data_IF_118095409343
#
_entry.id   IF_118095409343
#
_cell.length_a   1.000
_cell.length_b   1.000
_cell.length_c   1.000
_cell.angle_alpha   90.00
_cell.angle_beta   90.00
_cell.angle_gamma   90.00
#
_symmetry.space_group_name_H-M   'P 1'
#
loop_
_entity.id
_entity.type
_entity.pdbx_description
1 polymer ?
#
# COMPACT_ATOMS: atom_id res chain seq x y z
N UNK A 1 -51.68 70.57 -12.34
CA UNK A 1 -51.64 69.35 -13.14
C UNK A 1 -50.71 68.71 -13.58
N UNK A 2 -50.66 67.73 -13.45
CA UNK A 2 -50.03 66.37 -13.80
C UNK A 2 -49.33 66.45 -15.76
N UNK A 3 -47.78 66.30 -15.95
CA UNK A 3 -46.92 65.81 -16.73
C UNK A 3 -46.21 65.57 -16.43
N UNK A 4 -45.99 63.69 -16.67
CA UNK A 4 -44.61 63.26 -17.35
C UNK A 4 -44.04 63.35 -18.12
N UNK A 5 -42.93 63.36 -18.70
CA UNK A 5 -41.53 61.92 -18.21
C UNK A 5 -40.41 62.50 -19.06
N UNK A 6 -39.25 61.67 -18.78
CA UNK A 6 -38.35 60.85 -19.45
C UNK A 6 -37.36 60.70 -18.97
N UNK A 7 -36.99 59.54 -18.66
CA UNK A 7 -36.44 58.47 -18.29
C UNK A 7 -34.68 58.74 -19.79
N UNK A 8 -34.10 59.30 -19.44
CA UNK A 8 -32.63 59.44 -20.55
C UNK A 8 -32.45 57.71 -20.36
N UNK A 9 -32.44 57.33 -21.65
CA UNK A 9 -31.61 56.01 -21.80
C UNK A 9 -30.31 56.01 -21.92
N UNK A 10 -30.04 55.41 -20.62
CA UNK A 10 -28.55 54.93 -20.66
C UNK A 10 -27.77 54.42 -21.47
N UNK A 11 -27.38 54.83 -22.74
CA UNK A 11 -26.88 54.09 -23.91
C UNK A 11 -25.10 53.47 -23.31
N UNK A 12 -24.95 52.00 -23.28
CA UNK A 12 -23.83 50.99 -23.02
C UNK A 12 -23.20 50.95 -24.06
N UNK A 13 -21.08 51.73 -23.52
CA UNK A 13 -20.45 51.92 -24.90
C UNK A 13 -18.85 51.89 -23.58
N UNK A 14 -18.00 51.68 -24.58
CA UNK A 14 -16.84 52.16 -24.42
C UNK A 14 -16.50 52.97 -23.39
N UNK A 15 -16.12 52.50 -21.81
CA UNK A 15 -15.69 53.27 -21.20
C UNK A 15 -17.11 53.46 -20.25
N UNK A 16 -18.25 53.05 -20.66
CA UNK A 16 -19.56 53.01 -19.76
C UNK A 16 -20.32 51.83 -19.57
N UNK A 17 -19.76 51.50 -18.20
CA UNK A 17 -20.37 50.25 -18.00
C UNK A 17 -21.81 50.47 -17.47
N UNK A 18 -22.57 49.41 -17.70
CA UNK A 18 -23.96 49.12 -17.39
C UNK A 18 -24.24 49.42 -15.91
N UNK A 19 -25.20 50.75 -15.50
CA UNK A 19 -25.41 50.91 -14.16
C UNK A 19 -25.86 49.66 -13.43
N UNK A 20 -26.81 48.79 -14.04
CA UNK A 20 -27.43 47.48 -12.56
C UNK A 20 -25.99 46.81 -12.15
N UNK A 21 -24.70 46.66 -13.11
CA UNK A 21 -23.30 45.93 -12.70
C UNK A 21 -22.51 47.05 -11.79
N UNK A 22 -23.27 48.40 -11.73
CA UNK A 22 -21.87 49.01 -10.84
C UNK A 22 -22.01 48.88 -9.63
N UNK A 23 -21.04 48.56 -8.43
CA UNK A 23 -20.56 48.40 -7.32
C UNK A 23 -21.32 49.97 -6.56
N UNK A 24 -21.92 49.05 -5.94
CA UNK A 24 -22.60 50.07 -4.97
C UNK A 24 -21.19 51.03 -4.13
N UNK A 25 -21.35 53.01 -4.13
CA UNK A 25 -20.21 53.37 -3.33
C UNK A 25 -20.92 52.72 -1.68
N UNK A 26 -19.36 52.47 -1.43
CA UNK A 26 -19.23 51.96 0.16
C UNK A 26 -18.86 50.30 0.04
N UNK A 27 -19.77 49.46 -0.96
CA UNK A 27 -20.06 48.26 -0.74
C UNK A 27 -19.34 47.46 -1.80
N UNK A 28 -18.35 46.33 -0.91
CA UNK A 28 -17.08 45.58 -2.03
C UNK A 28 -17.97 45.10 -2.72
N UNK A 29 -17.56 44.15 -3.95
CA UNK A 29 -18.16 43.45 -4.65
C UNK A 29 -17.89 41.37 -4.14
N UNK A 30 -17.06 41.96 -3.10
CA UNK A 30 -17.08 40.30 -2.12
C UNK A 30 -17.10 40.65 -0.36
N UNK A 31 -18.13 41.13 0.21
CA UNK A 31 -18.42 41.95 1.33
C UNK A 31 -17.28 40.35 2.05
N UNK A 32 -17.74 39.07 1.87
CA UNK A 32 -16.59 38.57 2.86
C UNK A 32 -15.58 38.70 2.60
N UNK A 33 -14.84 38.81 1.62
CA UNK A 33 -13.92 38.80 1.52
C UNK A 33 -13.08 37.26 0.98
N UNK A 34 -11.66 36.78 0.95
CA UNK A 34 -11.13 36.07 0.32
C UNK A 34 -10.93 35.50 1.59
N UNK A 35 -11.42 33.85 2.32
CA UNK A 35 -11.05 33.72 3.20
C UNK A 35 -9.64 33.14 3.54
N UNK A 36 -9.60 34.16 4.82
CA UNK A 36 -8.39 34.02 5.09
C UNK A 36 -7.54 32.36 5.47
N UNK A 37 -6.29 32.31 4.89
CA UNK A 37 -6.00 30.27 5.30
C UNK A 37 -5.20 29.85 6.55
N UNK A 38 -5.92 29.82 7.75
CA UNK A 38 -5.96 29.69 8.94
C UNK A 38 -4.68 28.29 8.53
N UNK A 39 -3.64 28.53 8.43
CA UNK A 39 -2.48 27.68 8.86
C UNK A 39 -2.58 27.01 10.15
N UNK A 40 -2.96 25.60 10.56
CA UNK A 40 -3.17 25.62 11.86
C UNK A 40 -1.76 25.67 12.15
N UNK A 41 -1.44 25.72 13.47
CA UNK A 41 -0.66 25.63 14.84
C UNK A 41 0.03 24.33 14.41
N UNK A 42 -0.74 23.32 14.38
CA UNK A 42 -0.40 21.65 14.53
C UNK A 42 -0.17 21.53 13.31
N UNK A 43 0.01 22.72 12.26
CA UNK A 43 0.70 21.93 10.79
C UNK A 43 2.02 22.77 10.53
N UNK A 44 2.28 23.41 11.58
CA UNK A 44 4.20 24.02 11.76
C UNK A 44 4.79 22.91 12.19
N UNK A 45 6.47 22.55 11.53
CA UNK A 45 6.74 21.16 11.84
C UNK A 45 7.86 21.66 13.11
N UNK A 46 7.68 21.10 14.27
CA UNK A 46 8.48 21.72 15.17
C UNK A 46 10.27 20.83 14.90
N UNK A 47 11.04 21.50 15.23
CA UNK A 47 12.46 20.82 14.82
C UNK A 47 13.05 19.07 15.20
N UNK A 48 12.40 19.04 16.31
CA UNK A 48 12.40 17.39 17.17
C UNK A 48 12.04 16.27 16.34
N UNK A 49 11.35 16.23 15.85
CA UNK A 49 10.90 14.57 14.74
C UNK A 49 11.56 14.16 13.80
N UNK A 50 12.92 14.85 13.02
CA UNK A 50 13.51 14.88 12.03
C UNK A 50 12.22 15.16 10.89
N UNK A 51 11.83 16.23 11.07
CA UNK A 51 10.76 16.71 10.35
C UNK A 51 11.09 17.78 8.81
N UNK A 52 12.77 17.77 9.12
CA UNK A 52 13.35 18.47 8.11
C UNK A 52 13.67 17.63 6.99
N UNK A 53 13.98 16.07 7.28
CA UNK A 53 14.27 14.72 6.01
C UNK A 53 12.97 14.73 5.82
N UNK A 54 11.46 14.81 6.39
CA UNK A 54 11.12 14.79 5.98
C UNK A 54 10.01 16.06 4.58
N UNK A 55 10.56 17.25 4.96
CA UNK A 55 10.67 18.55 4.33
C UNK A 55 11.27 17.91 3.06
N UNK A 56 12.13 17.84 3.66
CA UNK A 56 13.26 17.68 1.97
C UNK A 56 13.09 16.79 1.25
N UNK A 57 12.50 15.88 1.52
CA UNK A 57 12.31 14.12 0.56
C UNK A 57 10.98 14.73 0.07
N UNK A 58 9.68 15.53 0.63
CA UNK A 58 8.58 16.61 -0.04
C UNK A 58 9.52 17.37 -1.42
N UNK A 59 10.32 17.93 -1.02
CA UNK A 59 10.66 18.89 -1.80
C UNK A 59 11.80 18.85 -3.02
N UNK A 60 12.47 17.16 -2.64
CA UNK A 60 13.03 16.75 -3.36
C UNK A 60 12.06 15.68 -4.23
N UNK A 61 11.40 15.62 -3.95
CA UNK A 61 9.96 14.14 -4.87
C UNK A 61 9.18 15.21 -5.49
N UNK A 62 8.95 16.65 -5.38
CA UNK A 62 8.33 17.39 -5.79
C UNK A 62 7.96 17.84 -7.34
N UNK A 63 7.24 17.06 -7.96
CA UNK A 63 7.03 17.59 -9.11
C UNK A 63 7.17 18.84 -9.96
N UNK A 64 8.10 19.56 -10.61
CA UNK A 64 8.44 20.82 -11.70
C UNK A 64 8.42 21.00 -12.63
N UNK A 65 7.62 22.40 -13.35
CA UNK A 65 7.54 22.06 -14.97
C UNK A 65 8.66 22.75 -15.14
N UNK A 66 9.10 21.80 -15.82
CA UNK A 66 10.60 22.40 -16.66
C UNK A 66 10.36 22.45 -18.25
N UNK A 67 11.23 23.39 -19.20
CA UNK A 67 11.14 23.81 -20.13
C UNK A 67 12.70 23.31 -20.66
N UNK A 68 12.53 21.97 -21.49
CA UNK A 68 13.83 21.47 -21.68
C UNK A 68 13.42 21.65 -23.44
N UNK A 69 14.84 21.81 -24.31
CA UNK A 69 15.13 22.07 -25.66
C UNK A 69 13.36 22.73 -26.52
N UNK A 70 12.65 24.01 -25.71
CA UNK A 70 11.63 24.21 -26.16
C UNK A 70 10.33 23.22 -25.78
N UNK A 71 10.03 22.48 -25.12
CA UNK A 71 9.69 21.38 -25.04
C UNK A 71 9.29 21.35 -23.02
N UNK A 72 7.67 21.50 -22.88
CA UNK A 72 7.66 21.13 -21.19
C UNK A 72 7.74 19.67 -21.14
N UNK A 73 8.39 19.63 -19.93
CA UNK A 73 8.99 18.22 -19.12
C UNK A 73 8.72 18.37 -17.34
N UNK A 74 8.07 17.54 -16.72
CA UNK A 74 7.62 17.48 -15.85
C UNK A 74 8.42 16.74 -14.98
N UNK A 75 9.06 16.58 -13.91
CA UNK A 75 10.43 15.79 -13.45
C UNK A 75 9.94 16.46 -11.74
N UNK A 76 10.90 15.46 -11.00
CA UNK A 76 11.15 16.38 -9.48
C UNK A 76 11.68 16.89 -9.42
N UNK A 77 12.21 17.64 -8.28
CA UNK A 77 13.08 18.60 -8.24
C UNK A 77 14.49 17.88 -8.38
N UNK A 78 14.74 16.55 -7.38
CA UNK A 78 15.66 15.81 -7.14
C UNK A 78 16.61 15.20 -9.09
N UNK A 79 15.26 14.89 -9.45
CA UNK A 79 15.57 14.56 -11.18
C UNK A 79 16.30 15.42 -11.90
N UNK A 80 15.87 16.64 -11.62
CA UNK A 80 15.81 18.18 -12.41
C UNK A 80 17.53 18.47 -11.93
N UNK A 81 17.84 18.35 -10.85
CA UNK A 81 19.51 18.88 -10.35
C UNK A 81 20.09 17.80 -10.94
N UNK A 82 19.95 16.22 -10.72
CA UNK A 82 20.62 15.30 -11.69
C UNK A 82 20.99 15.40 -12.76
N UNK A 83 20.00 15.60 -13.29
CA UNK A 83 19.92 15.61 -15.11
C UNK A 83 20.65 17.37 -15.22
N UNK A 84 20.92 18.37 -14.77
CA UNK A 84 20.98 19.32 -15.23
C UNK A 84 22.65 19.22 -14.51
N UNK A 85 23.09 18.46 -13.67
CA UNK A 85 24.23 17.94 -13.37
C UNK A 85 24.96 17.22 -14.45
N UNK A 86 24.38 15.99 -14.56
CA UNK A 86 25.25 15.95 -15.79
C UNK A 86 25.01 15.64 -16.93
N UNK A 87 24.35 16.81 -17.37
CA UNK A 87 24.40 17.64 -19.13
C UNK A 87 25.40 18.50 -18.63
N UNK A 88 25.75 19.41 -17.44
CA UNK A 88 26.68 19.65 -17.64
C UNK A 88 28.22 19.48 -17.57
N UNK A 89 28.47 18.15 -17.07
CA UNK A 89 29.46 17.24 -17.01
C UNK A 89 29.21 16.89 -18.45
N UNK A 90 28.63 16.42 -19.28
CA UNK A 90 28.83 15.91 -20.69
C UNK A 90 28.95 17.14 -21.74
N UNK A 91 28.45 18.38 -21.13
CA UNK A 91 29.40 19.94 -22.06
C UNK A 91 30.65 20.04 -22.02
N UNK A 92 31.08 19.40 -21.05
CA UNK A 92 32.72 19.37 -21.01
C UNK A 92 33.28 20.10 -19.65
N UNK A 93 32.27 20.76 -18.83
CA UNK A 93 32.55 21.18 -17.31
C UNK A 93 33.60 20.52 -16.62
N UNK A 94 35.12 20.50 -16.51
CA UNK A 94 35.73 19.40 -15.65
C UNK A 94 35.42 19.24 -14.51
N UNK A 95 35.04 20.32 -13.65
CA UNK A 95 34.56 19.99 -12.20
C UNK A 95 33.61 19.00 -12.27
N UNK A 96 32.31 19.31 -12.67
CA UNK A 96 30.88 18.63 -13.03
C UNK A 96 31.29 17.43 -13.10
N UNK A 97 32.17 16.90 -14.53
CA UNK A 97 32.74 15.27 -15.17
C UNK A 97 33.21 14.52 -13.68
N UNK A 98 34.25 15.37 -12.82
CA UNK A 98 34.68 14.62 -11.72
C UNK A 98 33.92 14.57 -10.77
N UNK A 99 32.74 15.23 -10.48
CA UNK A 99 31.95 14.65 -9.28
C UNK A 99 31.00 13.64 -10.00
N UNK A 100 30.53 13.84 -10.94
CA UNK A 100 29.72 13.15 -11.72
C UNK A 100 30.64 11.34 -11.76
N UNK A 101 32.12 11.33 -12.32
CA UNK A 101 32.46 10.41 -12.06
C UNK A 101 32.62 9.85 -10.69
N UNK A 102 32.82 10.53 -9.70
CA UNK A 102 33.18 10.48 -8.47
C UNK A 102 31.87 9.61 -7.66
N UNK A 103 30.62 10.49 -7.97
CA UNK A 103 29.22 9.89 -7.46
C UNK A 103 28.84 8.35 -8.37
N UNK A 104 29.21 7.74 -9.14
CA UNK A 104 28.81 7.33 -10.14
C UNK A 104 29.53 5.96 -9.65
N UNK A 105 31.10 6.22 -9.19
CA UNK A 105 31.60 5.41 -8.74
C UNK A 105 31.37 4.55 -7.35
N UNK A 106 30.84 6.23 -6.39
CA UNK A 106 30.83 5.29 -5.13
C UNK A 106 29.00 4.91 -4.85
N UNK A 107 27.91 5.29 -5.74
CA UNK A 107 26.96 4.59 -6.07
C UNK A 107 27.46 2.72 -6.43
N UNK A 108 28.44 2.55 -7.20
CA UNK A 108 28.48 1.32 -7.86
C UNK A 108 29.21 0.81 -6.70
N UNK A 109 29.89 1.58 -5.86
CA UNK A 109 30.83 0.87 -4.84
C UNK A 109 29.60 0.53 -3.38
N UNK A 110 29.53 1.18 -3.53
CA UNK A 110 27.70 1.10 -2.42
C UNK A 110 27.10 -0.09 -2.59
N UNK A 111 26.35 -0.25 -3.81
CA UNK A 111 25.31 -0.96 -4.46
C UNK A 111 26.28 -2.47 -4.44
N UNK A 112 27.56 -2.45 -4.93
CA UNK A 112 29.01 -3.71 -4.58
C UNK A 112 28.90 -4.14 -3.46
N UNK A 113 28.76 -3.08 -2.20
CA UNK A 113 28.61 -3.36 -0.78
C UNK A 113 27.93 -3.96 -0.61
N UNK A 114 26.76 -3.40 -0.47
CA UNK A 114 25.79 -3.72 -0.50
C UNK A 114 25.19 -5.28 -0.79
N UNK A 115 25.58 -5.46 -1.93
CA UNK A 115 25.50 -6.83 -2.77
C UNK A 115 26.23 -7.98 -2.13
N UNK A 116 27.80 -7.65 -1.44
CA UNK A 116 28.47 -8.38 -0.68
C UNK A 116 27.99 -8.97 0.41
N UNK A 117 27.36 -7.63 1.28
CA UNK A 117 27.29 -7.95 2.50
C UNK A 117 26.34 -9.04 2.35
N UNK A 118 24.61 -8.48 1.68
CA UNK A 118 23.14 -9.67 1.25
C UNK A 118 24.27 -11.02 1.53
N UNK A 119 25.22 -11.05 0.09
CA UNK A 119 25.69 -12.26 -0.08
C UNK A 119 26.13 -13.59 1.24
N UNK A 120 26.89 -12.47 1.96
CA UNK A 120 28.05 -13.17 3.21
C UNK A 120 27.02 -13.22 3.95
N UNK A 121 25.75 -12.10 4.03
CA UNK A 121 24.47 -13.00 5.33
C UNK A 121 24.13 -14.33 4.77
N UNK A 122 23.92 -14.24 3.95
CA UNK A 122 22.76 -15.41 3.87
C UNK A 122 23.45 -16.51 3.27
N UNK A 123 24.79 -16.34 2.92
CA UNK A 123 25.97 -17.30 3.32
C UNK A 123 25.76 -18.25 4.47
N UNK A 124 26.14 -16.95 5.12
CA UNK A 124 26.15 -17.36 7.01
C UNK A 124 25.00 -18.30 7.07
N UNK A 125 23.93 -17.80 6.70
CA UNK A 125 22.79 -18.21 7.33
C UNK A 125 22.62 -19.77 6.77
N UNK A 126 22.96 -19.82 5.71
CA UNK A 126 22.20 -21.19 4.89
C UNK A 126 23.69 -22.05 6.22
N UNK A 127 24.58 -21.76 5.81
CA UNK A 127 25.75 -22.88 6.61
C UNK A 127 25.28 -23.01 8.17
N UNK A 128 25.12 -21.94 8.48
CA UNK A 128 24.21 -22.09 10.22
C UNK A 128 22.90 -23.10 10.43
N UNK A 129 22.28 -22.90 9.33
CA UNK A 129 20.87 -23.82 9.07
C UNK A 129 21.40 -25.33 8.70
N UNK A 130 22.05 -25.52 7.90
CA UNK A 130 23.08 -27.01 7.30
C UNK A 130 23.26 -27.45 8.50
N UNK A 131 24.01 -26.63 9.50
CA UNK A 131 24.69 -27.45 10.75
C UNK A 131 23.70 -27.91 11.64
N UNK A 132 22.95 -27.00 12.02
CA UNK A 132 21.57 -27.23 13.28
C UNK A 132 21.01 -28.31 12.51
N UNK A 133 20.33 -28.66 11.14
CA UNK A 133 19.58 -29.76 10.83
C UNK A 133 20.57 -31.17 10.78
N UNK A 134 21.74 -31.16 10.42
CA UNK A 134 22.40 -32.01 10.24
C UNK A 134 22.71 -32.60 12.04
N UNK A 135 23.19 -31.83 12.50
CA UNK A 135 23.29 -31.66 14.10
C UNK A 135 21.85 -32.47 14.59
N UNK A 136 20.87 -32.16 14.25
CA UNK A 136 18.98 -32.73 14.81
C UNK A 136 19.20 -34.20 14.15
N UNK A 137 19.54 -34.53 12.87
CA UNK A 137 19.73 -35.16 12.64
C UNK A 137 20.47 -36.73 12.89
N UNK A 138 21.71 -36.36 13.49
CA UNK A 138 22.69 -37.31 13.88
C UNK A 138 22.18 -37.62 15.64
N UNK A 139 21.16 -36.73 16.49
CA UNK A 139 20.97 -37.06 17.56
C UNK A 139 19.37 -37.63 17.40
N UNK A 140 18.76 -37.68 15.94
CA UNK A 140 17.46 -38.89 15.64
C UNK A 140 16.41 -37.89 16.10
N UNK A 141 16.90 -36.53 16.56
CA UNK A 141 15.77 -35.42 16.87
C UNK A 141 15.10 -34.85 15.61
N UNK A 142 13.82 -34.42 15.34
CA UNK A 142 13.06 -34.21 14.21
C UNK A 142 13.55 -32.72 14.29
N UNK A 143 14.39 -32.17 12.50
CA UNK A 143 14.65 -30.73 12.55
C UNK A 143 14.13 -29.74 12.70
N UNK A 144 14.23 -28.74 13.31
CA UNK A 144 13.47 -27.51 14.06
C UNK A 144 12.87 -27.09 12.53
N UNK A 145 12.46 -26.67 12.60
CA UNK A 145 11.57 -25.37 11.65
C UNK A 145 12.15 -24.27 11.52
N UNK A 146 12.99 -24.12 10.55
CA UNK A 146 14.08 -22.44 10.10
C UNK A 146 13.64 -21.69 9.47
N UNK A 147 13.65 -20.19 9.15
CA UNK A 147 13.28 -19.23 8.57
C UNK A 147 14.58 -18.56 8.64
N UNK A 148 15.08 -18.28 7.48
CA UNK A 148 14.54 -19.25 6.10
C UNK A 148 15.38 -20.25 6.04
N UNK A 149 14.86 -21.58 5.51
CA UNK A 149 15.24 -22.78 5.25
C UNK A 149 16.40 -22.61 4.21
N UNK A 150 17.85 -23.73 4.84
CA UNK A 150 18.86 -23.74 4.14
C UNK A 150 18.32 -23.62 2.24
N UNK A 151 17.52 -25.10 2.12
CA UNK A 151 17.33 -25.41 0.69
C UNK A 151 16.63 -23.81 0.19
N UNK A 152 15.85 -23.29 0.81
CA UNK A 152 15.34 -22.10 0.16
C UNK A 152 16.10 -20.90 -0.72
N UNK A 153 17.95 -20.78 0.26
CA UNK A 153 18.56 -19.75 -0.20
C UNK A 153 19.33 -20.81 -1.17
N UNK A 154 19.39 -19.48 -2.59
CA UNK A 154 20.50 -20.37 -3.84
C UNK A 154 21.41 -18.61 -3.20
N UNK A 155 22.92 -19.47 -3.51
CA UNK A 155 23.97 -18.56 -4.00
C UNK A 155 24.48 -18.13 -5.45
N UNK A 156 23.99 -17.35 -5.98
CA UNK A 156 25.12 -17.12 -7.01
C UNK A 156 26.31 -16.66 -6.26
N UNK A 157 27.52 -17.61 -6.68
CA UNK A 157 28.76 -17.00 -6.66
C UNK A 157 29.72 -16.41 -7.78
N UNK A 158 28.74 -16.38 -8.54
CA UNK A 158 29.54 -15.69 -9.98
C UNK A 158 29.30 -14.14 -9.50
N UNK A 159 27.91 -13.92 -9.72
CA UNK A 159 27.54 -12.48 -9.69
C UNK A 159 27.47 -11.73 -7.70
N UNK A 160 27.54 -12.60 -6.79
CA UNK A 160 27.98 -12.26 -5.57
C UNK A 160 26.34 -12.39 -5.11
N UNK A 161 25.11 -12.65 -5.21
CA UNK A 161 23.82 -12.86 -5.35
C UNK A 161 23.43 -13.89 -4.60
N UNK A 162 22.57 -13.31 -3.76
CA UNK A 162 21.87 -14.26 -2.88
C UNK A 162 20.12 -14.12 -3.52
N UNK A 163 19.43 -15.51 -3.78
CA UNK A 163 17.97 -15.38 -3.95
C UNK A 163 17.16 -15.94 -2.99
N UNK A 164 16.33 -15.95 -1.99
CA UNK A 164 15.36 -16.11 -1.20
C UNK A 164 14.58 -16.23 -1.88
N UNK A 165 14.23 -18.27 -2.06
CA UNK A 165 12.86 -18.57 -2.47
C UNK A 165 11.29 -18.57 -1.35
N UNK A 166 11.91 -19.00 -0.25
CA UNK A 166 10.95 -18.93 0.74
C UNK A 166 10.71 -17.97 1.85
N UNK A 167 9.95 -18.55 2.63
CA UNK A 167 9.72 -17.12 3.99
C UNK A 167 10.72 -17.21 4.73
N UNK A 168 11.12 -15.99 5.22
CA UNK A 168 11.95 -15.26 5.90
C UNK A 168 11.44 -15.18 7.33
N UNK A 169 9.92 -15.49 7.78
CA UNK A 169 9.67 -15.57 8.98
C UNK A 169 8.68 -16.20 9.09
N UNK A 170 7.96 -16.85 10.63
CA UNK A 170 7.17 -17.77 10.73
C UNK A 170 5.79 -17.23 9.81
N UNK A 171 5.17 -15.65 9.85
CA UNK A 171 4.65 -14.69 9.58
C UNK A 171 4.45 -15.33 7.88
N UNK A 172 5.28 -14.84 7.49
CA UNK A 172 5.49 -14.93 6.01
C UNK A 172 5.27 -16.78 5.20
N UNK A 173 5.68 -17.89 6.49
CA UNK A 173 5.54 -18.76 5.85
C UNK A 173 4.35 -19.56 6.40
N UNK A 174 3.19 -19.01 6.64
CA UNK A 174 1.47 -19.43 6.69
C UNK A 174 0.68 -19.45 5.30
N UNK A 175 1.56 -18.63 4.38
CA UNK A 175 0.74 -18.83 3.12
C UNK A 175 1.05 -19.78 2.21
N UNK A 176 2.35 -20.18 2.87
CA UNK A 176 2.64 -21.58 1.91
C UNK A 176 2.40 -22.88 2.87
N UNK A 177 1.94 -22.77 4.06
CA UNK A 177 1.98 -23.82 4.59
C UNK A 177 0.28 -24.33 4.66
N UNK A 178 -0.83 -23.01 4.50
CA UNK A 178 -1.93 -23.16 3.97
C UNK A 178 -1.72 -23.61 2.21
N UNK A 179 -1.24 -23.23 1.62
CA UNK A 179 -1.14 -24.27 0.47
C UNK A 179 -0.49 -25.51 0.19
N UNK A 180 0.14 -25.32 1.62
CA UNK A 180 0.68 -27.01 1.23
C UNK A 180 -0.24 -27.98 1.98
N UNK A 181 -0.99 -27.41 2.89
CA UNK A 181 -2.27 -27.84 2.99
C UNK A 181 -3.45 -28.28 2.04
N UNK A 182 -3.53 -27.47 1.37
CA UNK A 182 -4.68 -27.16 0.35
C UNK A 182 -3.77 -28.64 -1.12
N UNK A 183 -3.04 -28.60 -0.91
CA UNK A 183 -2.29 -29.67 -1.91
C UNK A 183 -2.91 -30.75 -1.09
N UNK A 184 -2.50 -31.21 -0.13
CA UNK A 184 -2.79 -32.30 0.48
C UNK A 184 -4.29 -32.85 0.83
N UNK A 185 -4.96 -32.04 0.70
CA UNK A 185 -6.53 -31.67 0.49
C UNK A 185 -7.28 -32.33 -1.03
N UNK A 186 -5.94 -31.88 -1.88
CA UNK A 186 -6.55 -32.29 -3.30
C UNK A 186 -5.91 -33.85 -3.55
N UNK A 187 -4.85 -33.71 -3.02
CA UNK A 187 -4.70 -35.86 -2.86
C UNK A 187 -5.58 -36.40 -2.31
N UNK A 188 -5.87 -35.87 -1.19
CA UNK A 188 -6.89 -36.67 -0.25
C UNK A 188 -8.40 -36.57 -1.27
N UNK A 189 -8.67 -35.95 -1.83
CA UNK A 189 -10.08 -35.64 -2.57
C UNK A 189 -9.87 -36.35 -3.86
N UNK A 190 -8.91 -36.62 -4.38
CA UNK A 190 -8.37 -37.43 -5.72
C UNK A 190 -8.83 -38.43 -5.96
N UNK A 191 -7.83 -39.29 -4.23
CA UNK A 191 -8.18 -40.49 -4.20
C UNK A 191 -9.77 -41.19 -4.24
N UNK A 192 -10.42 -40.07 -3.31
CA UNK A 192 -11.45 -40.61 -2.80
C UNK A 192 -12.77 -40.48 -4.06
N UNK A 193 -12.82 -39.89 -4.95
CA UNK A 193 -13.39 -39.08 -6.12
C UNK A 193 -13.07 -40.67 -7.08
N UNK A 194 -11.88 -40.98 -7.41
CA UNK A 194 -11.42 -42.11 -7.88
C UNK A 194 -11.69 -43.63 -7.33
N UNK A 195 -12.24 -44.01 -6.06
CA UNK A 195 -12.84 -44.89 -5.17
C UNK A 195 -14.46 -44.65 -4.90
N UNK A 196 -14.67 -43.63 -5.60
CA UNK A 196 -16.98 -43.56 -6.04
C UNK A 196 -16.90 -43.66 -7.82
N UNK A 197 -15.58 -43.74 -8.77
CA UNK A 197 -15.64 -43.49 -9.78
C UNK A 197 -16.07 -42.56 -10.64
N UNK A 198 -15.96 -41.19 -9.64
CA UNK A 198 -15.86 -40.17 -10.21
C UNK A 198 -14.95 -39.52 -10.70
N UNK A 199 -14.08 -40.11 -11.40
CA UNK A 199 -12.92 -39.55 -12.18
C UNK A 199 -12.98 -38.73 -13.56
N UNK A 200 -12.58 -37.76 -12.98
CA UNK A 200 -12.61 -36.29 -14.06
C UNK A 200 -10.50 -36.47 -14.65
N UNK A 201 -10.54 -36.73 -15.41
CA UNK A 201 -9.60 -37.33 -16.40
C UNK A 201 -9.21 -35.92 -17.14
N UNK A 202 -8.01 -35.28 -16.92
CA UNK A 202 -7.57 -34.17 -17.94
C UNK A 202 -6.38 -34.78 -18.87
N UNK A 203 -6.38 -34.86 -20.11
CA UNK A 203 -5.26 -35.40 -20.50
C UNK A 203 -4.44 -33.85 -21.13
N UNK A 204 -3.20 -34.48 -20.82
CA UNK A 204 -1.93 -33.11 -21.22
C UNK A 204 -1.02 -33.69 -22.19
N UNK A 205 -1.22 -34.02 -23.23
CA UNK A 205 -0.38 -34.52 -24.30
C UNK A 205 0.00 -36.50 -23.81
N UNK A 206 0.88 -37.11 -23.62
CA UNK A 206 0.41 -38.06 -23.07
C UNK A 206 0.53 -38.74 -21.80
N UNK A 207 -0.06 -37.53 -20.67
CA UNK A 207 -0.22 -38.22 -19.55
C UNK A 207 -1.87 -37.27 -19.06
N UNK A 208 -2.51 -38.70 -18.66
CA UNK A 208 -3.82 -38.67 -18.03
C UNK A 208 -3.77 -38.57 -16.84
N UNK A 209 -4.28 -37.74 -16.22
CA UNK A 209 -3.90 -37.63 -14.78
C UNK A 209 -5.41 -36.70 -13.95
N UNK A 210 -6.29 -37.61 -12.78
CA UNK A 210 -7.24 -36.39 -12.54
C UNK A 210 -6.90 -34.94 -12.31
N UNK A 211 -8.03 -33.53 -12.76
CA UNK A 211 -7.62 -33.18 -12.85
C UNK A 211 -7.36 -31.89 -11.15
N UNK A 212 -7.74 -32.73 -10.26
CA UNK A 212 -7.24 -32.47 -8.83
C UNK A 212 -5.50 -33.02 -8.59
N UNK A 213 -5.26 -34.05 -9.35
CA UNK A 213 -3.85 -34.31 -9.09
C UNK A 213 -2.92 -33.07 -9.90
N UNK A 214 -3.39 -32.67 -11.23
CA UNK A 214 -2.82 -31.50 -11.49
C UNK A 214 -2.79 -30.56 -11.07
N UNK A 215 -3.97 -30.18 -10.48
CA UNK A 215 -3.54 -28.60 -9.57
C UNK A 215 -2.32 -28.93 -8.31
N UNK A 216 -2.58 -29.94 -7.38
CA UNK A 216 -1.86 -30.53 -6.99
C UNK A 216 -0.24 -30.34 -7.25
N UNK A 217 0.07 -31.07 -8.20
CA UNK A 217 1.23 -30.60 -8.68
C UNK A 217 1.68 -29.33 -9.08
N UNK A 218 1.05 -28.41 -9.77
CA UNK A 218 0.72 -27.02 -10.17
C UNK A 218 1.89 -26.46 -8.25
N UNK A 219 0.77 -26.70 -7.55
CA UNK A 219 0.91 -26.24 -6.30
C UNK A 219 1.84 -26.53 -5.62
N UNK A 220 2.60 -27.73 -5.79
CA UNK A 220 3.72 -28.24 -5.31
C UNK A 220 5.00 -27.20 -5.72
N UNK A 221 5.03 -27.13 -7.42
CA UNK A 221 6.02 -26.42 -8.27
C UNK A 221 6.21 -25.21 -7.83
N UNK A 222 4.94 -24.42 -6.99
CA UNK A 222 4.66 -23.21 -6.95
C UNK A 222 5.44 -22.80 -5.32
N UNK A 223 5.42 -23.70 -4.56
CA UNK A 223 6.21 -23.82 -3.37
C UNK A 223 7.21 -23.02 -3.12
N UNK A 224 7.92 -22.83 -2.31
CA UNK A 224 9.28 -23.02 -1.87
C UNK A 224 9.60 -24.18 -1.51
N UNK A 225 11.13 -25.07 -2.20
CA UNK A 225 11.66 -26.29 -1.86
C UNK A 225 11.65 -26.99 -0.61
N UNK A 226 11.68 -25.91 0.36
CA UNK A 226 11.66 -26.21 2.01
C UNK A 226 9.98 -27.10 2.19
N UNK A 227 8.99 -26.52 1.33
CA UNK A 227 7.44 -27.20 1.48
C UNK A 227 7.38 -28.22 0.86
N UNK A 228 8.55 -28.09 -0.12
CA UNK A 228 7.97 -29.65 -1.46
C UNK A 228 8.13 -30.71 -0.68
N UNK A 229 7.58 -31.85 -1.38
CA UNK A 229 7.42 -33.19 -0.90
C UNK A 229 8.47 -33.60 -2.30
N UNK A 230 9.63 -34.29 -1.98
CA UNK A 230 10.29 -35.52 -2.83
C UNK A 230 8.97 -36.17 -3.68
N UNK A 231 9.81 -36.83 -4.93
CA UNK A 231 9.05 -37.35 -5.70
C UNK A 231 8.65 -38.59 -4.99
N UNK A 232 9.61 -39.70 -4.29
CA UNK A 232 9.67 -40.94 -3.50
C UNK A 232 8.60 -40.57 -2.39
N UNK A 233 8.37 -39.27 -1.53
CA UNK A 233 7.65 -38.97 -0.49
C UNK A 233 6.53 -38.86 -0.99
N UNK A 234 5.97 -38.01 -2.18
CA UNK A 234 4.96 -37.99 -2.42
C UNK A 234 4.05 -39.55 -3.24
N UNK A 235 4.80 -40.07 -3.78
CA UNK A 235 4.64 -41.29 -3.99
C UNK A 235 3.84 -42.44 -3.36
N UNK A 236 4.75 -42.71 -1.89
CA UNK A 236 4.49 -43.15 -0.74
C UNK A 236 3.13 -42.29 0.09
N UNK A 237 2.93 -41.17 -0.21
CA UNK A 237 1.48 -40.68 0.54
C UNK A 237 0.63 -41.05 -0.45
N UNK A 238 0.90 -41.23 -1.74
CA UNK A 238 -0.38 -41.19 -2.27
C UNK A 238 -0.91 -42.81 -2.22
N UNK A 239 -0.13 -44.14 -1.78
CA UNK A 239 -0.06 -45.30 -1.43
C UNK A 239 -0.80 -45.50 -0.23
N UNK A 240 -0.18 -44.39 0.73
CA UNK A 240 -0.88 -44.75 1.77
C UNK A 240 -2.21 -43.95 1.71
N UNK A 241 -2.69 -43.18 0.95
CA UNK A 241 -3.72 -42.67 0.98
C UNK A 241 -5.02 -43.94 0.04
N UNK A 242 -4.06 -44.13 -0.88
CA UNK A 242 -5.38 -45.22 -1.51
C UNK A 242 -5.16 -46.87 -0.74
N UNK A 243 -4.25 -47.04 0.36
CA UNK A 243 -4.62 -47.95 1.58
C UNK A 243 -5.87 -47.75 2.52
N UNK A 244 -6.13 -46.60 2.53
CA UNK A 244 -7.57 -45.73 3.25
C UNK A 244 -8.48 -46.36 2.95
N UNK A 245 -9.91 -46.11 3.74
CA UNK A 245 -11.07 -46.60 3.16
C UNK A 245 -12.04 -45.59 3.07
N UNK A 246 -12.45 -44.97 2.80
CA UNK A 246 -13.53 -44.09 1.89
C UNK A 246 -14.08 -43.13 3.50
N UNK A 247 -14.47 -44.01 4.72
CA UNK A 247 -14.69 -43.29 5.47
C UNK A 247 -13.22 -42.50 6.43
N UNK A 248 -12.58 -42.80 6.28
CA UNK A 248 -11.06 -42.40 6.68
C UNK A 248 -10.78 -40.96 5.76
N UNK A 249 -11.20 -41.27 4.64
CA UNK A 249 -10.93 -40.38 3.66
C UNK A 249 -11.74 -39.23 4.07
N UNK A 250 -12.57 -39.19 3.96
CA UNK A 250 -13.61 -38.12 4.49
C UNK A 250 -13.11 -37.40 5.55
N UNK A 251 -12.86 -37.93 6.35
CA UNK A 251 -12.69 -37.68 7.64
C UNK A 251 -11.38 -37.09 7.53
N UNK A 252 -10.28 -37.27 6.92
CA UNK A 252 -9.54 -36.93 6.85
C UNK A 252 -9.47 -35.12 5.86
N UNK A 253 -10.52 -35.27 5.40
CA UNK A 253 -10.82 -34.10 4.43
C UNK A 253 -11.18 -32.93 5.42
N UNK A 254 -12.23 -33.77 6.27
CA UNK A 254 -12.78 -32.71 7.34
C UNK A 254 -11.58 -32.05 7.81
N UNK A 255 -11.28 -33.02 8.63
CA UNK A 255 -9.69 -32.10 9.38
C UNK A 255 -8.86 -31.55 8.63
N UNK A 256 -8.08 -31.30 7.78
CA UNK A 256 -7.81 -30.56 6.90
C UNK A 256 -8.35 -29.60 6.45
N UNK A 257 -9.73 -29.12 6.12
CA UNK A 257 -10.77 -28.41 6.00
C UNK A 257 -10.55 -27.05 7.44
N UNK A 258 -10.85 -27.91 8.64
CA UNK A 258 -10.74 -27.32 10.02
C UNK A 258 -9.25 -26.78 10.11
N UNK A 259 -8.07 -26.91 9.88
CA UNK A 259 -7.09 -27.01 10.11
C UNK A 259 -6.72 -25.60 9.13
N UNK A 260 -6.88 -26.13 7.89
CA UNK A 260 -6.30 -24.41 6.59
C UNK A 260 -7.57 -23.46 7.30
N UNK A 261 -9.25 -23.65 8.26
CA UNK A 261 -9.55 -22.64 8.22
C UNK A 261 -9.12 -21.94 9.69
N UNK A 262 -8.22 -22.68 10.11
CA UNK A 262 -7.96 -22.32 11.46
C UNK A 262 -7.07 -21.12 11.23
N UNK A 263 -5.80 -21.53 10.25
CA UNK A 263 -4.73 -21.39 10.53
C UNK A 263 -4.85 -19.61 10.23
N UNK A 264 -3.59 -18.87 11.23
CA UNK A 264 -3.83 -17.45 11.27
C UNK A 264 -3.83 -17.13 9.59
N UNK A 265 -4.21 -15.36 9.83
CA UNK A 265 -3.76 -14.40 8.46
C UNK A 265 -2.46 -13.93 8.63
N UNK A 266 -1.57 -14.17 7.60
CA UNK A 266 -0.44 -13.27 7.66
C UNK A 266 -0.74 -12.19 8.18
N UNK A 267 0.57 -11.09 8.28
CA UNK A 267 0.77 -9.82 8.58
C UNK A 267 0.14 -9.00 7.23
N UNK A 268 0.62 -9.56 6.15
CA UNK A 268 0.13 -8.91 4.54
C UNK A 268 -1.41 -9.06 4.60
N UNK A 269 -1.87 -9.79 4.98
CA UNK A 269 -3.25 -9.50 4.84
C UNK A 269 -3.72 -9.04 5.88
N UNK A 270 -3.40 -8.85 6.98
CA UNK A 270 -3.98 -8.29 7.92
C UNK A 270 -3.48 -6.68 7.71
N UNK A 271 -2.28 -5.93 7.59
CA UNK A 271 -2.31 -4.77 6.98
C UNK A 271 -3.24 -4.34 5.56
N UNK A 272 -3.34 -5.62 4.71
CA UNK A 272 -4.08 -5.40 3.40
C UNK A 272 -5.60 -5.05 4.10
N UNK A 273 -6.41 -6.24 4.76
CA UNK A 273 -7.95 -5.81 5.68
C UNK A 273 -7.78 -4.46 6.18
N UNK A 274 -6.75 -3.94 6.85
CA UNK A 274 -6.89 -2.70 7.54
C UNK A 274 -6.86 -1.57 6.60
N UNK A 275 -6.28 -1.60 5.45
CA UNK A 275 -5.83 -0.42 4.40
C UNK A 275 -7.73 -0.84 3.96
N UNK A 276 -8.09 -1.97 3.31
CA UNK A 276 -9.48 -1.58 2.98
C UNK A 276 -10.45 -1.28 4.23
N UNK A 277 -10.34 -1.65 5.19
CA UNK A 277 -11.17 -1.01 6.43
C UNK A 277 -10.80 0.71 6.44
N UNK A 278 -10.27 1.17 6.51
CA UNK A 278 -9.07 2.60 6.17
C UNK A 278 -10.01 2.57 4.78
N UNK A 279 -10.33 2.53 3.65
CA UNK A 279 -11.13 2.86 2.83
C UNK A 279 -12.22 2.74 2.68
N UNK A 280 -12.83 1.77 3.24
CA UNK A 280 -14.67 1.51 3.71
C UNK A 280 -14.85 2.75 4.66
N UNK A 281 -13.93 2.91 6.14
CA UNK A 281 -14.34 4.03 6.83
C UNK A 281 -14.00 5.29 6.16
N UNK A 282 -13.15 5.54 5.41
CA UNK A 282 -13.34 7.05 4.54
C UNK A 282 -14.18 7.35 3.74
N UNK A 283 -14.61 5.95 2.89
CA UNK A 283 -16.13 6.55 1.94
C UNK A 283 -17.13 6.24 2.52
N UNK A 284 -17.40 5.89 4.11
CA UNK A 284 -18.03 6.12 5.39
C UNK A 284 -18.41 7.04 5.56
N UNK A 285 -17.41 8.11 6.00
CA UNK A 285 -17.73 9.04 6.67
C UNK A 285 -17.50 10.10 5.83
N UNK A 286 -17.59 9.92 4.61
CA UNK A 286 -17.53 11.28 3.22
C UNK A 286 -19.37 10.96 3.22
N UNK A 287 -19.96 10.06 3.47
CA UNK A 287 -21.26 9.74 2.97
C UNK A 287 -22.17 10.33 4.50
N UNK A 288 -21.67 9.92 5.70
CA UNK A 288 -22.58 10.62 6.94
C UNK A 288 -22.14 11.68 7.10
N UNK A 289 -20.98 12.54 6.80
CA UNK A 289 -20.81 14.24 6.75
C UNK A 289 -21.46 14.87 5.54
N UNK A 290 -21.81 14.48 4.56
CA UNK A 290 -22.76 14.49 3.16
C UNK A 290 -24.32 14.39 3.94
N UNK A 291 -24.31 13.30 4.77
CA UNK A 291 -25.93 13.33 5.32
C UNK A 291 -25.90 13.88 6.43
N UNK A 292 -25.29 14.55 7.15
CA UNK A 292 -25.04 15.20 8.22
C UNK A 292 -24.98 16.70 7.89
N UNK A 293 -24.34 17.24 6.52
CA UNK A 293 -24.81 18.42 6.02
C UNK A 293 -26.53 18.65 5.46
N UNK A 294 -26.57 17.71 4.94
CA UNK A 294 -28.30 17.63 4.30
C UNK A 294 -29.38 17.54 5.50
N UNK A 295 -28.71 17.16 6.80
CA UNK A 295 -29.95 17.26 7.82
C UNK A 295 -29.42 18.89 8.75
N UNK A 296 -28.38 19.28 8.60
CA UNK A 296 -28.48 20.74 9.11
C UNK A 296 -29.23 21.68 8.16
N UNK A 297 -28.93 21.10 6.36
CA UNK A 297 -29.69 22.33 5.50
C UNK A 297 -31.32 21.98 5.78
N UNK A 298 -31.54 20.67 5.86
CA UNK A 298 -33.24 20.41 6.61
C UNK A 298 -33.39 21.59 7.25
N UNK A 299 -32.73 21.21 8.87
CA UNK A 299 -32.93 21.54 10.02
C UNK A 299 -33.71 23.15 9.82
N UNK A 300 -32.15 23.87 9.54
CA UNK A 300 -32.55 25.53 8.78
C UNK A 300 -33.53 25.68 8.02
N UNK A 301 -34.14 24.73 7.17
CA UNK A 301 -35.11 24.68 6.13
C UNK A 301 -36.47 25.05 6.83
N UNK A 302 -36.27 24.38 7.64
CA UNK A 302 -37.06 23.61 8.63
C UNK A 302 -37.88 24.90 9.74
N UNK A 303 -36.46 24.96 10.16
CA UNK A 303 -36.69 26.21 11.37
C UNK A 303 -37.03 28.02 10.17
N UNK A 304 -36.65 27.56 9.21
CA UNK A 304 -37.00 29.26 8.24
C UNK A 304 -38.53 29.51 7.63
N UNK A 305 -39.51 28.03 7.97
CA UNK A 305 -40.59 27.69 7.62
C UNK A 305 -41.47 27.41 8.78
N UNK A 306 -40.70 27.51 9.84
CA UNK A 306 -41.98 27.32 11.22
C UNK A 306 -41.92 28.82 11.85
N UNK A 307 -41.39 30.07 11.10
CA UNK A 307 -41.95 31.44 11.28
C UNK A 307 -41.67 31.78 13.03
N UNK A 308 -40.76 30.96 13.86
CA UNK A 308 -39.66 31.40 14.78
C UNK A 308 -38.55 32.53 14.98
N UNK A 309 -38.57 32.89 13.97
CA UNK A 309 -37.39 34.32 14.30
C UNK A 309 -38.13 35.35 14.80
N UNK A 310 -38.63 35.09 16.50
CA UNK A 310 -38.40 35.70 17.09
C UNK A 310 -37.56 36.58 17.82
N UNK A 311 -37.08 37.77 17.66
CA UNK A 311 -36.22 38.49 18.52
C UNK A 311 -35.67 37.91 20.22
N UNK A 312 -35.17 37.19 20.11
CA UNK A 312 -34.65 37.09 21.34
C UNK A 312 -32.61 37.70 20.95
N UNK A 313 -32.75 38.98 21.46
CA UNK A 313 -31.46 39.69 21.82
C UNK A 313 -31.32 38.59 23.36
N UNK A 314 -30.27 38.28 23.19
CA UNK A 314 -29.25 37.54 24.69
C UNK A 314 -29.27 38.82 25.90
N UNK A 315 -29.65 38.70 26.72
CA UNK A 315 -29.95 39.02 28.06
C UNK A 315 -28.29 40.15 28.06
N UNK A 316 -28.31 41.03 27.71
CA UNK A 316 -27.07 41.65 28.47
C UNK A 316 -26.44 41.44 30.15
N UNK A 317 -25.66 40.55 30.69
CA UNK A 317 -25.18 40.17 31.20
C UNK A 317 -24.11 40.92 31.67
N UNK A 318 -23.79 41.80 32.37
CA UNK A 318 -22.56 43.22 33.06
C UNK A 318 -21.37 41.84 33.31
N UNK A 319 -20.48 41.67 32.83
CA UNK A 319 -18.83 41.36 33.52
C UNK A 319 -18.14 42.17 33.16
N UNK A 320 -18.31 43.36 34.09
CA UNK A 320 -16.92 44.09 34.59
C UNK A 320 -15.44 43.02 34.80
N UNK A 321 -14.61 42.87 34.01
CA UNK A 321 -13.07 42.63 33.69
C UNK A 321 -12.43 43.79 33.58
N UNK A 322 -12.52 44.47 34.97
CA UNK A 322 -11.38 45.80 34.86
C UNK A 322 -10.35 45.17 33.92
N UNK A 323 -9.83 46.72 33.48
CA UNK A 323 -8.40 46.55 33.08
C UNK A 323 -7.87 47.28 34.86
N UNK A 324 -6.08 45.94 34.65
CA UNK A 324 -5.49 46.40 35.77
C UNK A 324 -4.23 46.86 34.60
N UNK A 325 -4.00 47.66 33.94
CA UNK A 325 -2.07 48.08 33.83
C UNK A 325 -1.69 48.59 35.05
N UNK A 326 -0.79 47.90 35.26
CA UNK A 326 0.51 48.71 36.22
C UNK A 326 2.17 47.31 35.53
N UNK A 327 2.54 48.66 35.19
CA UNK A 327 3.95 49.14 35.19
C UNK A 327 4.57 48.14 35.19
#
# INVERSE_FOLDING_TARGET
MKKTDEKADYTIGYGKPPIQRRFKMGQSGNPKGRPRKIVKESELPRFCDNHLNGLLEREVFRLLHLNENGNPVEMSAAQAIMRSFLVEGIKGNRLAKKDALGFLRREEQEALKRACDHYKYFAQKKAEGDATIARHKKQGIPPPRLFPHPDDILLDEAEMKAYILGPLSEDQAIPFARWALFRDLLHVRSVLNEKYGEVKTMECGSLSASSLDVMAAIIEKSLPPSFRRDNSSTLMCMMDLHRQTKKQLRQRIQGLKVEIANMPTSIKEQLADRAGAADVRGAIGEKLAKAADELLKKTIRDRAKDGTFGENRPPEEDWTLGGNGAK
#
